data_IF_555798393562
#
_entry.id   IF_555798393562
#
_cell.length_a   1.000
_cell.length_b   1.000
_cell.length_c   1.000
_cell.angle_alpha   90.00
_cell.angle_beta   90.00
_cell.angle_gamma   90.00
#
_symmetry.space_group_name_H-M   'P 1'
#
loop_
_entity.id
_entity.type
_entity.pdbx_description
1 polymer ?
#
# COMPACT_ATOMS: atom_id res chain seq x y z
N UNK A 1 7.19 -26.22 21.73
CA UNK A 1 8.11 -25.50 20.71
C UNK A 1 8.50 -25.57 19.66
N UNK A 2 8.17 -25.62 18.32
CA UNK A 2 8.68 -26.36 16.85
C UNK A 2 10.59 -26.39 16.92
N UNK A 3 11.15 -27.10 16.55
CA UNK A 3 12.80 -27.44 16.33
C UNK A 3 12.99 -27.09 14.70
N UNK A 4 14.07 -26.85 14.53
CA UNK A 4 14.57 -26.41 13.35
C UNK A 4 14.45 -27.98 12.43
N UNK A 5 14.80 -29.24 13.23
CA UNK A 5 14.80 -30.23 12.82
C UNK A 5 13.19 -30.42 11.97
N UNK A 6 12.35 -29.84 12.61
CA UNK A 6 10.69 -30.26 11.79
C UNK A 6 10.69 -29.32 10.79
N UNK A 7 11.83 -28.15 10.20
CA UNK A 7 11.36 -27.80 9.03
C UNK A 7 10.85 -28.06 7.67
N UNK A 8 10.00 -27.87 7.28
CA UNK A 8 9.49 -28.59 5.91
C UNK A 8 10.47 -27.77 4.84
N UNK A 9 10.51 -28.16 3.48
CA UNK A 9 11.08 -27.85 2.56
C UNK A 9 10.32 -26.23 2.23
N UNK A 10 11.22 -25.13 1.55
CA UNK A 10 10.72 -24.08 1.38
C UNK A 10 10.02 -24.61 -0.36
N UNK A 11 8.19 -24.32 -0.37
CA UNK A 11 7.92 -24.26 -2.16
C UNK A 11 8.16 -23.05 -2.96
N UNK A 12 8.20 -23.14 -3.92
CA UNK A 12 8.43 -22.09 -4.80
C UNK A 12 6.87 -21.53 -4.90
N UNK A 13 6.89 -19.74 -5.21
CA UNK A 13 5.57 -19.79 -5.69
C UNK A 13 5.93 -19.70 -7.17
N UNK A 14 4.94 -20.53 -7.70
CA UNK A 14 5.29 -20.77 -9.06
C UNK A 14 4.37 -19.00 -9.85
N UNK A 15 5.28 -18.95 -10.61
CA UNK A 15 3.93 -17.60 -11.36
C UNK A 15 2.73 -18.11 -12.56
N UNK A 16 1.78 -17.40 -11.30
CA UNK A 16 0.41 -17.78 -11.99
C UNK A 16 -0.20 -16.54 -11.27
N UNK A 17 -2.10 -16.38 -11.91
CA UNK A 17 -2.64 -15.75 -11.60
C UNK A 17 -3.45 -16.45 -10.10
N UNK A 18 -2.87 -14.87 -9.19
CA UNK A 18 -3.66 -14.75 -7.94
C UNK A 18 -4.56 -13.81 -7.49
N UNK A 19 -5.50 -13.78 -6.71
CA UNK A 19 -6.22 -12.90 -6.21
C UNK A 19 -5.82 -11.99 -5.39
N UNK A 20 -5.28 -10.45 -5.71
CA UNK A 20 -4.97 -9.73 -4.56
C UNK A 20 -5.74 -8.41 -4.20
N UNK A 21 -5.90 -8.19 -3.60
CA UNK A 21 -7.25 -6.61 -3.14
C UNK A 21 -6.14 -5.65 -3.36
N UNK A 22 -6.99 -4.27 -4.25
CA UNK A 22 -6.83 -2.97 -4.83
C UNK A 22 -7.95 -2.20 -4.35
N UNK A 23 -7.43 -1.40 -3.84
CA UNK A 23 -7.89 -0.29 -3.61
C UNK A 23 -8.77 0.96 -4.54
N UNK A 24 -9.68 1.04 -4.73
CA UNK A 24 -10.88 1.80 -5.68
C UNK A 24 -10.49 3.23 -5.19
N UNK A 25 -9.64 3.59 -6.05
CA UNK A 25 -9.11 5.07 -6.20
C UNK A 25 -10.06 6.10 -6.89
N UNK A 26 -9.76 7.60 -6.33
CA UNK A 26 -10.97 8.19 -7.24
C UNK A 26 -10.30 9.05 -8.42
N UNK A 27 -9.02 8.45 -8.83
CA UNK A 27 -8.60 8.33 -10.14
C UNK A 27 -8.79 7.15 -11.16
N UNK A 28 -9.82 6.38 -10.68
CA UNK A 28 -10.50 4.88 -11.39
C UNK A 28 -11.92 5.71 -11.74
N UNK A 29 -12.12 6.48 -11.34
CA UNK A 29 -13.95 7.48 -11.71
C UNK A 29 -13.19 8.85 -12.37
N UNK A 30 -12.72 9.37 -12.07
CA UNK A 30 -12.49 10.73 -12.15
C UNK A 30 -10.84 11.48 -11.53
N UNK A 31 -10.19 12.03 -12.30
CA UNK A 31 -9.08 12.43 -11.64
C UNK A 31 -9.09 14.09 -11.51
N UNK A 32 -10.22 14.48 -11.84
CA UNK A 32 -10.48 16.12 -11.90
C UNK A 32 -11.33 16.35 -10.43
N UNK A 33 -11.46 15.39 -9.93
CA UNK A 33 -12.82 15.69 -8.65
C UNK A 33 -12.56 15.28 -7.42
N UNK A 34 -12.02 15.78 -6.17
CA UNK A 34 -11.71 15.34 -5.02
C UNK A 34 -12.58 15.41 -4.08
N UNK A 35 -13.98 15.74 -4.24
CA UNK A 35 -15.01 15.53 -3.23
C UNK A 35 -16.24 14.78 -3.50
N UNK A 36 -15.67 13.57 -3.49
CA UNK A 36 -16.77 12.01 -3.26
C UNK A 36 -15.44 11.42 -2.98
N UNK A 37 -16.31 10.11 -2.25
CA UNK A 37 -16.05 9.02 -1.63
C UNK A 37 -16.52 7.80 -2.66
N UNK A 38 -15.86 6.45 -2.62
CA UNK A 38 -16.10 5.61 -3.37
C UNK A 38 -16.64 4.56 -2.37
N UNK A 39 -17.69 3.52 -2.26
CA UNK A 39 -18.25 2.55 -1.66
C UNK A 39 -18.31 1.28 -2.67
N UNK A 40 -17.18 0.04 -2.42
CA UNK A 40 -16.48 -0.57 -1.53
C UNK A 40 -15.18 -0.27 -1.89
N UNK A 41 -14.20 0.74 -0.47
CA UNK A 41 -13.26 0.62 -0.68
C UNK A 41 -11.92 -0.19 -1.73
N UNK A 42 -12.46 -1.18 -1.49
CA UNK A 42 -10.90 -2.24 -1.76
C UNK A 42 -12.32 -2.97 -2.61
N UNK A 43 -11.30 -3.59 -4.12
CA UNK A 43 -12.13 -4.97 -4.46
C UNK A 43 -11.07 -6.19 -4.44
N UNK A 44 -11.21 -7.39 -5.34
CA UNK A 44 -10.68 -8.41 -5.66
C UNK A 44 -10.24 -8.13 -6.80
N UNK A 45 -9.10 -8.31 -7.45
CA UNK A 45 -8.53 -8.52 -8.73
C UNK A 45 -7.72 -9.81 -9.12
N UNK A 46 -7.67 -9.71 -10.25
CA UNK A 46 -6.39 -11.28 -10.73
C UNK A 46 -5.27 -10.36 -11.29
N UNK A 47 -4.28 -10.80 -10.59
CA UNK A 47 -3.22 -10.16 -10.69
C UNK A 47 -1.75 -11.71 -10.79
N UNK A 48 -1.08 -11.32 -11.80
CA UNK A 48 0.23 -12.05 -12.31
C UNK A 48 1.45 -12.40 -11.10
N UNK A 49 1.36 -13.19 -10.08
CA UNK A 49 2.41 -13.05 -9.00
C UNK A 49 3.22 -14.22 -9.08
N UNK A 50 4.46 -14.65 -8.10
CA UNK A 50 5.37 -15.83 -8.42
C UNK A 50 7.02 -15.12 -9.01
N UNK A 51 7.46 -16.21 -8.99
CA UNK A 51 8.80 -16.11 -9.45
C UNK A 51 8.91 -17.53 -10.42
N UNK A 52 10.11 -17.05 -11.63
CA UNK A 52 10.42 -17.68 -12.41
C UNK A 52 11.84 -18.08 -12.00
N UNK A 53 12.00 -19.23 -12.64
CA UNK A 53 13.03 -20.06 -12.12
C UNK A 53 14.98 -19.00 -12.53
N UNK A 54 14.75 -18.45 -13.40
CA UNK A 54 16.05 -17.65 -13.77
C UNK A 54 15.89 -16.26 -13.39
N UNK A 55 17.01 -15.35 -12.93
CA UNK A 55 16.87 -13.76 -12.50
C UNK A 55 16.48 -13.32 -13.86
N UNK A 56 16.08 -13.23 -14.91
CA UNK A 56 16.65 -13.17 -16.12
C UNK A 56 15.19 -12.88 -16.78
N UNK A 57 14.39 -13.19 -16.06
CA UNK A 57 13.19 -13.69 -16.50
C UNK A 57 11.88 -13.32 -15.30
N UNK A 58 10.87 -12.20 -15.87
CA UNK A 58 9.66 -11.63 -15.31
C UNK A 58 8.52 -12.58 -15.46
N UNK A 59 7.58 -12.86 -14.56
CA UNK A 59 6.13 -13.12 -14.41
C UNK A 59 5.74 -12.19 -14.56
N UNK A 60 4.85 -11.91 -16.31
CA UNK A 60 4.26 -11.12 -16.61
C UNK A 60 2.74 -11.45 -17.24
N UNK A 61 1.63 -10.94 -17.12
CA UNK A 61 0.49 -10.67 -17.68
C UNK A 61 0.83 -11.29 -19.45
N UNK A 62 0.44 -12.09 -19.80
CA UNK A 62 -0.26 -12.44 -21.67
C UNK A 62 -1.65 -12.22 -22.17
N UNK A 63 -2.47 -12.26 -21.12
CA UNK A 63 -4.04 -12.29 -21.63
C UNK A 63 -4.40 -11.33 -20.15
N UNK A 64 -5.26 -10.30 -20.43
CA UNK A 64 -5.75 -9.47 -20.02
C UNK A 64 -7.18 -9.75 -20.04
N UNK A 65 -7.95 -9.10 -19.15
CA UNK A 65 -9.35 -8.67 -19.33
C UNK A 65 -9.92 -7.64 -18.36
N UNK A 66 -10.46 -6.83 -18.76
CA UNK A 66 -10.99 -5.27 -18.26
C UNK A 66 -12.55 -5.83 -17.90
N UNK A 67 -12.68 -5.58 -16.74
CA UNK A 67 -14.33 -6.40 -15.73
C UNK A 67 -14.65 -4.48 -15.37
N UNK A 68 -15.97 -3.98 -15.12
CA UNK A 68 -16.63 -3.19 -14.69
C UNK A 68 -17.61 -3.17 -13.51
N UNK A 69 -17.00 -2.63 -12.61
CA UNK A 69 -17.72 -2.94 -11.54
C UNK A 69 -18.73 -1.36 -11.38
N UNK A 70 -19.77 -2.09 -10.31
CA UNK A 70 -20.22 -0.75 -10.31
C UNK A 70 -20.39 -0.45 -8.36
N UNK A 71 -20.12 1.00 -8.01
CA UNK A 71 -19.51 1.36 -6.88
C UNK A 71 -20.57 2.38 -6.51
N UNK A 72 -20.35 2.86 -4.92
CA UNK A 72 -21.18 3.67 -4.97
C UNK A 72 -20.82 5.42 -4.66
N UNK A 73 -21.17 6.09 -5.33
CA UNK A 73 -20.30 7.58 -5.05
C UNK A 73 -20.83 8.10 -4.25
N UNK A 74 -19.88 8.98 -2.89
CA UNK A 74 -20.55 9.28 -2.04
C UNK A 74 -20.17 10.82 -2.43
N UNK A 75 -21.20 11.84 -2.17
CA UNK A 75 -20.86 13.06 -2.08
C UNK A 75 -21.35 14.13 -1.11
N UNK A 76 -20.73 14.79 -0.37
CA UNK A 76 -21.28 16.02 0.52
C UNK A 76 -21.68 17.13 0.37
N UNK A 77 -23.27 17.28 -0.08
CA UNK A 77 -23.88 18.32 -0.54
C UNK A 77 -24.46 19.10 0.88
N UNK A 78 -24.57 20.39 1.20
CA UNK A 78 -25.22 20.85 2.21
C UNK A 78 -24.93 20.01 3.60
N UNK A 79 -23.67 19.38 3.78
CA UNK A 79 -23.26 18.82 4.90
C UNK A 79 -24.42 17.46 5.01
N UNK A 80 -25.06 16.83 4.00
CA UNK A 80 -25.79 15.89 4.05
C UNK A 80 -25.07 14.84 3.03
N UNK A 81 -24.93 13.24 2.96
CA UNK A 81 -24.48 12.71 1.97
C UNK A 81 -25.52 12.44 1.09
N UNK A 82 -24.80 12.74 -0.42
CA UNK A 82 -25.75 11.98 -1.75
C UNK A 82 -24.96 10.91 -2.03
N UNK A 83 -25.72 9.87 -2.15
CA UNK A 83 -25.56 8.70 -3.19
C UNK A 83 -25.72 8.79 -4.82
N UNK A 84 -24.80 8.03 -5.39
CA UNK A 84 -24.79 7.94 -6.34
C UNK A 84 -24.43 6.36 -7.43
N UNK A 85 -24.86 5.69 -8.61
CA UNK A 85 -24.16 4.97 -8.89
C UNK A 85 -23.18 5.26 -10.05
N UNK A 86 -21.66 4.71 -9.68
CA UNK A 86 -20.57 4.83 -10.98
C UNK A 86 -20.14 3.69 -11.35
N UNK A 87 -19.26 3.99 -12.26
CA UNK A 87 -18.59 2.75 -12.87
C UNK A 87 -17.30 2.67 -12.85
N UNK A 88 -16.46 1.87 -12.58
CA UNK A 88 -15.08 1.91 -12.44
C UNK A 88 -14.33 0.85 -12.94
N UNK A 89 -13.39 1.04 -13.44
CA UNK A 89 -12.86 -0.25 -14.50
C UNK A 89 -11.53 -0.97 -13.74
N UNK A 90 -11.66 -2.24 -13.55
CA UNK A 90 -10.29 -2.87 -13.52
C UNK A 90 -9.95 -3.83 -14.77
N UNK A 91 -8.42 -3.96 -14.03
CA UNK A 91 -8.00 -5.16 -15.20
C UNK A 91 -7.53 -6.33 -14.33
N UNK A 92 -7.62 -7.57 -14.98
CA UNK A 92 -7.59 -8.76 -14.35
C UNK A 92 -6.60 -9.56 -15.49
N UNK A 93 -5.77 -9.95 -14.53
CA UNK A 93 -4.42 -11.34 -15.60
C UNK A 93 -5.57 -12.49 -15.86
N UNK A 94 -5.70 -12.87 -16.90
CA UNK A 94 -6.35 -14.14 -16.96
C UNK A 94 -5.33 -15.51 -17.27
N UNK A 95 -3.89 -14.91 -17.67
CA UNK A 95 -2.95 -15.88 -18.41
C UNK A 95 -1.61 -15.43 -17.95
N UNK A 96 -0.26 -16.29 -17.36
CA UNK A 96 0.74 -15.64 -16.71
C UNK A 96 2.03 -16.11 -17.16
N UNK A 97 2.76 -15.53 -17.92
CA UNK A 97 4.28 -16.30 -18.25
C UNK A 97 5.36 -15.71 -17.84
N UNK A 98 6.73 -17.02 -18.33
CA UNK A 98 7.57 -16.26 -17.62
C UNK A 98 8.35 -15.54 -18.96
N UNK A 99 8.40 -14.43 -19.33
CA UNK A 99 8.87 -14.02 -20.16
C UNK A 99 10.05 -12.51 -20.00
N UNK A 100 11.38 -12.95 -20.66
CA UNK A 100 12.82 -11.97 -20.45
C UNK A 100 12.32 -11.11 -20.02
N UNK A 101 12.84 -9.77 -19.19
CA UNK A 101 12.38 -9.02 -19.14
C UNK A 101 12.52 -7.70 -19.58
N UNK A 102 11.62 -6.99 -20.06
CA UNK A 102 12.31 -5.36 -20.93
C UNK A 102 13.16 -4.83 -20.77
N UNK A 103 14.70 -4.76 -21.39
CA UNK A 103 15.48 -3.76 -20.90
C UNK A 103 15.29 -2.82 -20.41
N UNK A 104 15.24 -2.42 -18.99
CA UNK A 104 14.56 -1.22 -18.23
C UNK A 104 15.97 0.12 -19.02
N UNK A 105 15.63 0.63 -19.85
CA UNK A 105 16.20 2.04 -20.42
C UNK A 105 17.02 2.61 -19.28
N UNK A 106 18.95 2.65 -19.06
CA UNK A 106 19.59 2.43 -17.88
C UNK A 106 18.83 3.82 -17.49
N UNK A 107 19.03 4.07 -15.87
CA UNK A 107 18.84 5.83 -16.26
C UNK A 107 20.43 6.83 -15.95
N UNK A 108 19.77 7.24 -17.33
CA UNK A 108 21.33 8.50 -17.53
C UNK A 108 21.61 8.91 -16.35
N UNK A 109 22.95 8.28 -16.02
CA UNK A 109 23.83 8.57 -15.06
C UNK A 109 24.47 10.66 -15.40
N UNK A 110 23.60 11.27 -15.41
CA UNK A 110 24.38 13.18 -15.35
C UNK A 110 25.62 12.64 -14.12
N UNK A 111 26.78 12.63 -14.82
CA UNK A 111 28.08 12.71 -14.70
C UNK A 111 27.89 14.08 -13.68
N UNK A 112 28.59 14.12 -12.48
CA UNK A 112 28.27 15.34 -11.88
C UNK A 112 30.13 15.41 -11.98
N UNK A 113 30.68 16.91 -12.58
CA UNK A 113 32.36 16.51 -12.22
C UNK A 113 33.05 16.46 -10.76
N UNK A 114 34.15 15.98 -11.16
CA UNK A 114 35.26 15.93 -9.30
C UNK A 114 35.68 17.61 -9.52
N UNK A 115 35.36 17.82 -8.61
CA UNK A 115 36.86 18.78 -7.87
C UNK A 115 36.82 18.30 -6.57
N UNK A 116 38.92 18.94 -6.00
CA UNK A 116 39.67 17.80 -5.62
C UNK A 116 40.29 18.47 -4.49
N UNK A 117 41.00 17.64 -3.02
CA UNK A 117 41.78 17.89 -2.11
C UNK A 117 41.05 17.25 -0.74
N UNK A 118 41.58 16.27 -0.37
CA UNK A 118 42.76 17.11 0.65
C UNK A 118 42.51 17.36 1.79
N UNK A 119 42.99 16.56 3.14
CA UNK A 119 43.55 15.87 3.53
C UNK A 119 43.43 15.26 5.33
N UNK A 120 44.53 14.65 6.08
CA UNK A 120 44.75 14.40 7.27
C UNK A 120 44.08 14.36 8.29
N UNK A 121 43.92 13.29 9.21
CA UNK A 121 43.63 12.72 10.54
C UNK A 121 44.04 13.72 11.72
N UNK A 122 43.07 14.29 12.84
CA UNK A 122 42.96 14.50 13.93
C UNK A 122 42.13 13.91 14.83
N UNK A 123 42.69 13.06 15.88
CA UNK A 123 42.22 13.01 17.22
C UNK A 123 42.05 14.03 18.25
N UNK A 124 40.83 14.63 19.11
CA UNK A 124 40.32 14.38 20.49
C UNK A 124 39.36 14.70 21.13
N UNK A 125 39.05 14.10 22.23
CA UNK A 125 37.95 14.04 23.32
C UNK A 125 38.33 15.46 23.58
N UNK A 126 36.75 16.08 24.07
CA UNK A 126 36.73 16.00 25.50
C UNK A 126 35.22 16.87 26.02
N UNK A 127 34.58 16.55 27.07
CA UNK A 127 33.57 16.38 27.93
C UNK A 127 33.47 17.63 27.94
N UNK A 128 32.57 18.76 28.36
CA UNK A 128 31.17 18.28 29.09
C UNK A 128 29.93 19.69 28.78
N UNK A 129 28.65 19.66 29.06
CA UNK A 129 27.87 20.22 30.03
C UNK A 129 26.25 19.88 30.12
N UNK A 130 25.84 19.81 31.26
CA UNK A 130 24.58 19.52 32.18
C UNK A 130 23.33 19.82 31.43
N UNK A 131 22.62 18.74 31.46
CA UNK A 131 21.69 18.77 32.02
C UNK A 131 20.28 19.97 32.26
N UNK A 132 19.50 19.40 31.40
CA UNK A 132 17.86 19.69 31.45
C UNK A 132 16.92 19.34 30.03
N UNK A 133 16.59 17.88 30.69
CA UNK A 133 15.92 16.67 29.04
C UNK A 133 14.62 16.00 29.96
N UNK A 134 14.42 16.54 30.97
CA UNK A 134 13.40 15.56 31.74
C UNK A 134 11.66 15.90 31.74
N UNK A 135 11.49 17.10 30.81
CA UNK A 135 10.12 17.40 30.88
C UNK A 135 9.41 17.51 29.65
N UNK A 136 10.14 18.16 28.54
CA UNK A 136 9.93 18.25 27.25
C UNK A 136 9.38 17.00 26.16
N UNK A 137 10.34 16.08 26.70
CA UNK A 137 10.43 14.14 26.02
C UNK A 137 8.64 14.04 26.18
N UNK A 138 7.92 13.67 27.97
CA UNK A 138 6.84 12.97 28.20
C UNK A 138 5.68 13.68 27.38
N UNK A 139 5.68 15.22 27.13
CA UNK A 139 4.91 15.65 26.59
C UNK A 139 4.44 15.25 24.62
N UNK A 140 5.75 15.31 24.47
CA UNK A 140 5.62 15.02 23.12
C UNK A 140 5.37 13.88 22.79
N UNK A 141 5.79 12.80 23.57
CA UNK A 141 5.43 11.68 24.10
C UNK A 141 3.64 11.37 24.02
N UNK A 142 3.26 12.07 24.56
CA UNK A 142 1.92 11.68 25.29
C UNK A 142 1.12 11.88 24.16
N UNK A 143 1.43 13.37 23.35
CA UNK A 143 0.57 13.57 22.23
C UNK A 143 0.93 13.19 21.20
N UNK A 144 1.87 11.94 20.98
CA UNK A 144 2.28 10.87 20.03
C UNK A 144 1.17 9.46 20.22
N UNK A 145 1.15 9.13 21.93
CA UNK A 145 0.54 7.84 22.04
C UNK A 145 -1.22 8.36 21.97
N UNK A 146 -1.13 9.84 22.41
CA UNK A 146 -2.92 10.15 21.65
C UNK A 146 -3.48 10.11 20.60
N UNK A 147 -2.29 10.72 19.47
CA UNK A 147 -2.90 10.64 17.70
C UNK A 147 -2.99 9.11 17.73
N UNK A 148 -2.00 8.55 18.25
CA UNK A 148 -2.49 7.12 17.48
C UNK A 148 -3.32 6.68 18.66
N UNK A 149 -3.58 6.61 19.52
CA UNK A 149 -4.91 5.98 20.43
C UNK A 149 -5.97 6.44 19.41
N UNK A 150 -6.25 8.05 19.33
CA UNK A 150 -7.53 8.22 18.46
C UNK A 150 -7.09 7.86 17.42
N UNK A 151 -6.46 7.49 16.13
CA UNK A 151 -6.18 6.86 15.13
C UNK A 151 -6.59 5.45 14.69
N UNK A 152 -6.41 4.89 16.04
CA UNK A 152 -6.41 3.11 16.80
C UNK A 152 -8.00 3.34 16.81
N UNK A 153 -8.44 4.17 17.51
CA UNK A 153 -9.98 4.42 17.77
C UNK A 153 -10.72 4.98 16.52
N UNK A 154 -10.42 5.40 16.00
CA UNK A 154 -11.09 5.91 14.55
C UNK A 154 -11.43 4.60 13.52
N UNK A 155 -9.66 3.78 13.26
CA UNK A 155 -9.70 3.02 12.60
C UNK A 155 -10.97 1.51 13.27
N UNK A 156 -10.68 1.47 14.88
CA UNK A 156 -11.52 0.47 15.63
C UNK A 156 -12.98 0.75 15.17
N UNK A 157 -13.44 2.15 15.17
CA UNK A 157 -14.68 2.71 14.62
C UNK A 157 -14.97 2.44 13.61
N UNK A 158 -14.08 2.50 12.73
CA UNK A 158 -14.56 2.36 10.90
C UNK A 158 -14.35 1.20 10.65
N UNK A 159 -13.79 -0.14 11.17
CA UNK A 159 -13.99 -1.93 11.48
C UNK A 159 -15.25 -1.92 12.08
N UNK A 160 -15.52 -1.52 13.34
CA UNK A 160 -16.66 -1.53 13.78
C UNK A 160 -18.09 -0.87 12.94
N UNK A 161 -17.50 -0.03 12.57
CA UNK A 161 -18.82 0.01 11.30
C UNK A 161 -18.66 -0.66 10.29
N UNK A 162 -17.51 -0.98 9.72
CA UNK A 162 -17.39 -2.44 8.60
C UNK A 162 -18.08 -3.39 9.42
N UNK A 163 -18.04 -3.91 10.61
CA UNK A 163 -18.82 -5.31 11.01
C UNK A 163 -20.49 -4.83 11.73
N UNK A 164 -21.08 -3.76 12.28
CA UNK A 164 -21.93 -3.04 12.51
C UNK A 164 -23.11 -3.01 10.31
N UNK A 165 -22.12 -2.63 9.63
CA UNK A 165 -22.64 -2.40 8.55
C UNK A 165 -23.16 -3.95 7.80
N UNK A 166 -22.24 -5.04 7.83
CA UNK A 166 -22.35 -6.11 7.52
C UNK A 166 -23.59 -6.96 7.72
N UNK A 167 -24.18 -6.69 9.18
CA UNK A 167 -25.11 -7.28 9.74
C UNK A 167 -26.23 -6.63 9.53
N UNK A 168 -26.23 -5.15 9.28
CA UNK A 168 -28.06 -4.65 9.06
C UNK A 168 -28.27 -4.59 7.42
N UNK A 169 -27.59 -4.88 6.32
CA UNK A 169 -28.06 -5.56 5.30
C UNK A 169 -28.84 -7.01 4.93
N UNK A 170 -28.26 -7.96 5.77
CA UNK A 170 -29.01 -9.29 5.45
C UNK A 170 -30.13 -9.61 6.08
N UNK A 171 -30.95 -8.14 6.84
CA UNK A 171 -32.18 -9.00 7.26
C UNK A 171 -33.52 -7.56 6.61
N UNK A 172 -33.09 -6.86 6.02
CA UNK A 172 -34.11 -6.48 4.82
C UNK A 172 -34.53 -7.23 3.41
N UNK A 173 -34.69 -8.37 3.90
CA UNK A 173 -35.39 -9.40 2.62
C UNK A 173 -35.78 -10.51 3.38
#
# INVERSE_FOLDING_TARGET
>A
MSSPSDAQPAQQALCKVRTEVVEVTRSMLDRSNANFLLWPPCVEVQRCSGCCNTKTLQCVPVVTHTRYLQVMKIEYINKRPTYAKAVVSVVDHVECRCQVAPRQPAPKKKSARRQHGGNSRELHHNQTLSTTQGQVQASLIHTHVLVAYKVYSLAVVFIKLCEDYQYNVFWYS
#
